data_IF_076223549945
#
_entry.id   IF_076223549945
#
_cell.length_a   1.000
_cell.length_b   1.000
_cell.length_c   1.000
_cell.angle_alpha   90.00
_cell.angle_beta   90.00
_cell.angle_gamma   90.00
#
_symmetry.space_group_name_H-M   'P 1'
#
loop_
_entity.id
_entity.type
_entity.pdbx_description
1 polymer ?
#
# COMPACT_ATOMS: atom_id res chain seq x y z
N UNK A 1 17.67 -10.89 0.26
CA UNK A 1 16.85 -9.78 1.11
C UNK A 1 17.37 -8.16 0.52
N UNK A 2 16.25 -7.69 0.13
CA UNK A 2 16.10 -6.87 -0.50
C UNK A 2 15.26 -5.20 0.06
N UNK A 3 16.03 -4.33 0.13
CA UNK A 3 15.00 -2.77 0.75
C UNK A 3 15.00 -1.98 -1.21
N UNK A 4 13.82 -1.51 -0.57
CA UNK A 4 13.50 -0.44 -1.68
C UNK A 4 12.82 1.18 -1.09
N UNK A 5 14.13 2.06 -0.87
CA UNK A 5 13.88 3.43 -0.15
C UNK A 5 13.11 4.19 -1.08
N UNK A 6 11.90 4.81 -0.73
CA UNK A 6 11.13 5.83 -2.08
C UNK A 6 11.28 7.37 -1.05
N UNK A 7 11.81 8.10 -1.24
CA UNK A 7 12.21 9.85 -1.16
C UNK A 7 10.86 10.48 -1.65
N UNK A 8 10.73 11.55 -0.89
CA UNK A 8 10.04 12.71 -1.81
C UNK A 8 8.00 12.22 -2.16
N UNK A 9 7.89 11.34 -1.49
CA UNK A 9 6.81 10.89 -1.46
C UNK A 9 5.80 12.19 -1.42
N UNK A 10 4.89 12.12 -2.01
CA UNK A 10 3.89 13.54 -1.37
C UNK A 10 3.07 13.56 -0.29
N UNK A 11 2.90 14.47 0.45
CA UNK A 11 2.52 14.71 1.73
C UNK A 11 1.36 14.16 1.25
N UNK A 12 -0.13 14.17 0.22
CA UNK A 12 -0.81 13.70 0.00
C UNK A 12 -1.22 12.73 0.11
N UNK A 13 -0.16 11.35 -0.04
CA UNK A 13 -0.36 9.97 0.20
C UNK A 13 -0.14 9.77 1.41
N UNK A 14 1.04 10.57 2.28
CA UNK A 14 1.52 10.31 3.34
C UNK A 14 0.36 10.48 4.47
N UNK A 15 -0.13 11.62 4.43
CA UNK A 15 -1.51 11.77 5.32
C UNK A 15 -2.96 10.87 5.20
N UNK A 16 -2.82 10.01 4.34
CA UNK A 16 -3.69 8.91 4.27
C UNK A 16 -3.51 8.00 5.31
N UNK A 17 -2.71 7.75 5.57
CA UNK A 17 -2.13 6.59 6.15
C UNK A 17 -2.93 6.55 7.47
N UNK A 18 -3.39 5.57 8.09
CA UNK A 18 -4.04 5.88 9.40
C UNK A 18 -3.62 4.78 10.59
N UNK A 19 -4.22 4.92 11.98
CA UNK A 19 -3.89 4.26 12.46
C UNK A 19 -4.35 3.01 12.64
N UNK A 20 -3.99 1.50 12.90
CA UNK A 20 -4.71 0.38 12.57
C UNK A 20 -5.23 -0.30 13.44
N UNK A 21 -6.92 -0.31 13.38
CA UNK A 21 -7.89 -0.38 14.66
C UNK A 21 -8.64 -2.03 13.80
N UNK A 22 -8.19 -1.80 12.73
CA UNK A 22 -9.18 -3.10 12.27
C UNK A 22 -8.59 -3.74 10.44
N UNK A 23 -9.16 -5.08 10.14
CA UNK A 23 -8.78 -5.59 9.29
C UNK A 23 -8.91 -4.21 8.17
N UNK A 24 -10.40 -3.41 8.11
CA UNK A 24 -10.09 -2.75 6.70
C UNK A 24 -9.28 -1.43 6.75
N UNK A 25 -8.57 -0.86 8.04
CA UNK A 25 -7.29 0.23 8.01
C UNK A 25 -6.26 -0.32 7.83
N UNK A 26 -5.70 -1.61 7.90
CA UNK A 26 -4.85 -2.31 7.56
C UNK A 26 -4.09 -2.61 5.76
N UNK A 27 -6.23 -3.07 5.60
CA UNK A 27 -6.15 -3.10 3.77
C UNK A 27 -5.79 -1.62 3.18
N UNK A 28 -6.74 -0.79 3.84
CA UNK A 28 -5.88 0.89 3.19
C UNK A 28 -5.49 0.88 3.27
N UNK A 29 -4.09 1.31 4.10
CA UNK A 29 -3.02 1.60 4.75
C UNK A 29 -2.07 0.37 3.65
N UNK A 30 -2.44 -0.91 2.99
CA UNK A 30 -1.77 -1.31 2.29
C UNK A 30 -1.66 -0.95 1.00
N UNK A 31 -3.35 -0.55 0.69
CA UNK A 31 -3.53 -0.02 -0.47
C UNK A 31 -3.20 1.44 -1.20
N UNK A 32 -2.83 2.54 0.08
CA UNK A 32 -2.11 3.61 0.11
C UNK A 32 -0.70 2.90 -0.62
N UNK A 33 0.27 2.42 0.20
CA UNK A 33 1.61 2.15 -0.31
C UNK A 33 1.54 1.28 -1.33
N UNK A 34 0.98 0.48 -1.71
CA UNK A 34 0.38 0.00 -3.71
C UNK A 34 0.75 1.26 -4.08
N UNK A 35 -0.22 2.32 -4.21
CA UNK A 35 -0.59 3.45 -5.02
C UNK A 35 0.41 4.27 -5.20
N UNK A 36 1.37 4.52 -3.72
CA UNK A 36 2.83 5.37 -4.24
C UNK A 36 3.41 4.58 -4.65
N UNK A 37 3.65 3.26 -4.92
CA UNK A 37 4.18 2.44 -5.85
C UNK A 37 4.30 2.18 -7.67
N UNK A 38 2.86 2.44 -7.71
CA UNK A 38 2.16 2.68 -8.98
C UNK A 38 2.19 3.74 -9.16
N UNK A 39 2.40 5.12 -8.29
CA UNK A 39 2.09 6.96 -9.39
C UNK A 39 3.51 7.26 -8.91
N UNK A 40 4.33 6.55 -8.33
CA UNK A 40 5.52 7.42 -7.41
C UNK A 40 6.62 6.61 -7.75
N UNK A 41 6.90 6.26 -8.74
CA UNK A 41 8.27 5.64 -9.84
C UNK A 41 9.40 6.49 -9.18
N UNK A 42 9.53 7.98 -9.57
CA UNK A 42 10.69 9.15 -9.48
C UNK A 42 11.19 9.45 -7.88
N UNK A 43 10.20 8.52 -7.31
CA UNK A 43 10.16 8.80 -5.32
C UNK A 43 11.95 7.73 -5.12
N UNK A 44 11.71 6.55 -6.17
CA UNK A 44 12.55 5.32 -5.74
C UNK A 44 14.37 5.74 -5.97
N UNK A 45 14.28 5.54 -5.16
CA UNK A 45 16.12 6.31 -4.82
C UNK A 45 17.04 4.63 -4.43
N UNK A 46 17.77 4.45 -5.22
CA UNK A 46 18.80 3.14 -5.21
C UNK A 46 19.98 3.81 -4.16
N UNK A 47 20.46 4.94 -4.21
CA UNK A 47 21.90 5.29 -3.71
C UNK A 47 21.46 5.90 -2.01
N UNK A 48 20.44 6.72 -1.31
CA UNK A 48 19.96 6.65 -0.64
C UNK A 48 19.54 5.42 0.53
N UNK A 49 19.86 5.81 1.62
CA UNK A 49 19.32 5.00 3.42
C UNK A 49 17.98 5.97 3.93
N UNK A 50 17.64 7.08 3.43
CA UNK A 50 16.98 8.01 3.53
C UNK A 50 14.98 7.17 3.23
N UNK A 51 14.27 7.08 4.38
CA UNK A 51 12.96 7.13 3.15
C UNK A 51 11.57 7.52 4.28
N UNK A 52 11.10 8.39 2.81
CA UNK A 52 9.28 8.46 3.47
C UNK A 52 8.66 7.37 3.56
N UNK A 53 8.84 6.01 2.37
CA UNK A 53 8.69 4.64 2.49
C UNK A 53 9.51 3.61 1.68
N UNK A 54 9.46 2.72 3.11
CA UNK A 54 10.25 2.01 2.71
C UNK A 54 10.19 0.46 2.77
N UNK A 55 10.53 -0.28 1.70
CA UNK A 55 9.64 -2.17 1.67
C UNK A 55 10.44 -2.86 1.94
N UNK A 56 11.08 -3.78 2.65
CA UNK A 56 11.87 -4.78 3.09
C UNK A 56 11.16 -6.33 2.74
N UNK A 57 12.12 -6.84 2.06
CA UNK A 57 11.73 -7.95 1.08
C UNK A 57 12.79 -9.51 1.93
N UNK A 58 12.76 -9.52 3.39
CA UNK A 58 13.53 -10.42 3.81
C UNK A 58 12.67 -11.31 3.98
N UNK A 59 12.91 -12.03 5.63
CA UNK A 59 12.51 -13.13 6.14
C UNK A 59 11.06 -12.59 6.45
N UNK A 60 10.32 -11.87 7.16
CA UNK A 60 9.48 -10.59 7.07
C UNK A 60 9.34 -9.57 6.45
N UNK A 61 8.62 -10.14 5.07
CA UNK A 61 8.45 -8.72 4.38
C UNK A 61 7.33 -7.76 5.36
N UNK A 62 7.92 -6.56 5.05
CA UNK A 62 7.54 -5.23 5.61
C UNK A 62 7.33 -3.82 4.96
N UNK A 63 6.46 -3.16 5.01
CA UNK A 63 6.22 -1.88 5.06
C UNK A 63 6.92 -1.01 6.04
N UNK A 64 7.57 -0.23 6.14
CA UNK A 64 7.63 1.07 6.56
C UNK A 64 7.29 2.34 5.84
N UNK A 65 6.90 3.11 6.93
CA UNK A 65 6.05 4.76 6.54
C UNK A 65 6.61 5.71 7.85
N UNK A 66 7.49 6.55 7.74
CA UNK A 66 8.13 7.97 8.33
C UNK A 66 7.07 8.70 8.82
N UNK A 67 7.18 8.93 9.80
CA UNK A 67 5.73 9.76 10.56
C UNK A 67 6.79 11.00 11.28
N UNK A 68 6.36 12.10 11.20
CA UNK A 68 6.87 13.02 12.22
C UNK A 68 7.28 12.86 13.69
N UNK A 69 6.55 11.65 14.18
CA UNK A 69 6.60 11.59 15.56
C UNK A 69 7.12 10.06 15.67
N UNK A 70 6.99 9.42 14.54
CA UNK A 70 8.22 8.01 14.68
C UNK A 70 7.85 7.42 13.47
N UNK A 71 7.33 5.77 13.13
CA UNK A 71 7.68 5.35 12.36
C UNK A 71 6.11 4.24 11.98
N UNK A 72 5.48 3.85 11.14
CA UNK A 72 3.90 3.02 11.15
C UNK A 72 5.09 1.79 10.33
N UNK A 73 4.84 0.56 10.98
CA UNK A 73 5.06 -0.71 10.18
C UNK A 73 4.02 -1.68 10.09
N UNK A 74 3.80 -2.02 8.81
CA UNK A 74 2.67 -3.08 8.23
C UNK A 74 3.67 -4.67 7.42
N UNK A 75 2.84 -5.70 7.59
CA UNK A 75 3.29 -6.69 7.25
C UNK A 75 3.09 -6.28 5.56
N UNK A 76 4.18 -6.73 4.86
CA UNK A 76 3.85 -6.81 3.41
C UNK A 76 3.41 -8.27 2.40
N UNK A 77 2.09 -8.27 1.88
CA UNK A 77 1.40 -9.62 1.58
C UNK A 77 2.16 -9.60 0.20
N UNK A 78 2.46 -8.45 -0.31
CA UNK A 78 2.61 -8.98 -1.98
C UNK A 78 4.07 -9.20 -2.33
N UNK A 79 4.44 -9.33 -3.74
CA UNK A 79 5.32 -9.93 -3.75
C UNK A 79 6.07 -8.65 -5.11
N UNK A 80 7.08 -8.80 -4.46
CA UNK A 80 7.85 -7.42 -5.06
C UNK A 80 8.30 -7.67 -6.50
N UNK A 81 8.02 -7.25 -7.52
CA UNK A 81 8.62 -7.33 -8.97
C UNK A 81 9.27 -6.25 -9.25
N UNK A 82 10.62 -6.39 -10.05
CA UNK A 82 11.74 -5.12 -10.21
C UNK A 82 12.20 -4.94 -11.51
N UNK A 83 11.79 -3.55 -11.76
CA UNK A 83 12.20 -3.28 -12.99
C UNK A 83 13.03 -2.71 -12.89
N UNK A 84 13.52 -2.26 -14.62
CA UNK A 84 14.70 -1.42 -14.19
C UNK A 84 14.80 0.08 -13.13
N UNK A 85 13.79 0.75 -13.79
CA UNK A 85 13.06 1.99 -13.44
C UNK A 85 12.15 2.14 -12.48
N UNK A 86 11.40 1.06 -11.85
CA UNK A 86 10.46 1.08 -11.29
C UNK A 86 10.07 -0.60 -10.31
N UNK A 87 9.51 -0.64 -9.21
CA UNK A 87 9.08 -1.94 -8.77
C UNK A 87 7.10 -1.92 -8.67
N UNK A 88 6.86 -2.73 -9.16
CA UNK A 88 5.32 -3.04 -8.75
C UNK A 88 4.88 -4.11 -7.88
N UNK A 89 3.84 -4.51 -7.29
CA UNK A 89 3.11 -5.40 -6.40
C UNK A 89 2.47 -6.21 -7.31
N UNK A 90 2.78 -7.54 -7.37
CA UNK A 90 1.84 -8.90 -7.74
C UNK A 90 1.41 -9.76 -6.36
N UNK A 91 0.19 -10.05 -6.16
CA UNK A 91 -0.30 -10.91 -5.38
C UNK A 91 -0.49 -11.97 -5.71
N UNK A 92 0.72 -12.71 -5.06
CA UNK A 92 1.15 -14.34 -6.00
C UNK A 92 -0.08 -15.43 -5.16
N UNK A 93 -0.50 -15.53 -4.48
CA UNK A 93 -1.61 -16.28 -4.31
C UNK A 93 -2.58 -16.53 -5.70
N UNK A 94 -3.14 -15.65 -6.46
CA UNK A 94 -3.69 -15.50 -7.36
C UNK A 94 -3.62 -14.82 -9.26
N UNK A 95 -2.40 -14.92 -8.87
CA UNK A 95 -1.64 -13.96 -10.06
C UNK A 95 -2.18 -12.98 -10.14
N UNK A 96 -2.73 -12.10 -9.19
CA UNK A 96 -2.95 -10.51 -10.11
C UNK A 96 -1.99 -9.70 -9.55
N UNK A 97 -1.93 -8.49 -10.81
CA UNK A 97 -0.98 -7.27 -10.84
C UNK A 97 -1.88 -6.19 -9.41
N UNK A 98 -1.24 -5.67 -8.32
CA UNK A 98 -1.53 -4.64 -7.52
C UNK A 98 -1.57 -3.45 -8.23
N UNK A 99 -2.58 -3.18 -9.67
CA UNK A 99 -2.61 -1.98 -10.22
C UNK A 99 -3.68 -0.98 -9.93
N UNK A 100 -3.82 -0.37 -10.36
CA UNK A 100 -5.28 1.05 -10.05
C UNK A 100 -6.67 0.24 -9.74
N UNK A 101 -6.40 -0.69 -10.45
CA UNK A 101 -7.90 -1.35 -10.91
C UNK A 101 -7.83 -2.64 -10.03
N UNK A 102 -7.01 -3.14 -9.41
CA UNK A 102 -6.82 -3.54 -8.15
C UNK A 102 -7.67 -3.30 -6.64
N UNK A 103 -6.56 -2.17 -6.63
CA UNK A 103 -7.04 -0.94 -5.52
C UNK A 103 -8.42 -0.53 -5.64
N UNK A 104 -8.80 0.32 -7.00
CA UNK A 104 -10.49 0.66 -6.94
C UNK A 104 -11.34 -0.47 -6.34
N UNK A 105 -11.03 -1.77 -6.64
CA UNK A 105 -11.93 -2.68 -6.48
C UNK A 105 -11.86 -3.08 -4.74
N UNK A 106 -10.37 -3.39 -4.49
CA UNK A 106 -10.79 -3.17 -2.84
C UNK A 106 -10.93 -1.85 -2.30
N UNK A 107 -11.31 -0.79 -1.95
CA UNK A 107 -11.53 0.20 -2.09
C UNK A 107 -12.87 0.57 -2.06
N UNK A 108 -13.80 -0.24 -2.98
CA UNK A 108 -15.18 -0.39 -3.26
C UNK A 108 -15.67 -1.47 -2.44
N UNK A 109 -14.78 -2.57 -2.22
CA UNK A 109 -15.26 -3.30 -0.91
C UNK A 109 -14.91 -3.12 0.45
N UNK A 110 -14.28 -2.18 0.78
CA UNK A 110 -13.97 -1.51 2.11
C UNK A 110 -15.42 -0.74 2.12
N UNK A 111 -15.69 0.14 1.34
CA UNK A 111 -16.34 1.03 1.33
C UNK A 111 -18.23 0.33 1.49
N UNK A 112 -18.25 -0.17 0.67
CA UNK A 112 -19.14 -1.42 0.98
C UNK A 112 -19.48 -2.26 2.53
N UNK A 113 -18.36 -3.58 2.91
CA UNK A 113 -18.79 -3.38 3.92
C UNK A 113 -18.36 -2.62 5.36
N UNK A 114 -18.04 -0.97 5.25
CA UNK A 114 -17.71 -0.46 6.36
C UNK A 114 -18.98 0.22 6.17
N UNK A 115 -20.23 0.42 5.28
CA UNK A 115 -21.29 1.04 5.03
C UNK A 115 -22.74 0.33 5.60
N UNK A 116 -22.16 -1.20 5.54
CA UNK A 116 -23.36 -2.34 6.01
C UNK A 116 -24.15 -2.37 4.71
N UNK A 117 -23.75 -1.76 3.38
CA UNK A 117 -24.86 -1.68 2.17
C UNK A 117 -24.05 -3.36 1.38
N UNK A 118 -24.82 -4.27 2.29
CA UNK A 118 -24.63 -5.88 1.64
C UNK A 118 -25.57 -6.55 0.56
N UNK A 119 -26.77 -5.56 0.35
CA UNK A 119 -27.37 -6.14 -0.67
C UNK A 119 -28.14 -4.85 -1.71
N UNK A 120 -29.37 -5.06 -2.39
CA UNK A 120 -29.93 -3.90 -3.54
C UNK A 120 -31.31 -3.57 -2.47
N UNK A 121 -31.40 -4.26 -1.65
CA UNK A 121 -32.86 -4.38 -0.76
C UNK A 121 -32.72 -3.21 0.27
N UNK A 122 -31.39 -2.74 0.60
CA UNK A 122 -31.25 -1.47 1.53
C UNK A 122 -31.69 -0.14 1.00
N UNK A 123 -30.98 -0.33 -0.52
CA UNK A 123 -31.77 0.79 -1.36
C UNK A 123 -32.72 1.49 -1.56
N UNK A 124 -33.71 0.59 -1.14
CA UNK A 124 -35.05 0.68 -1.02
C UNK A 124 -35.78 0.91 -0.02
N UNK A 125 -35.41 1.91 0.78
CA UNK A 125 -36.25 2.09 2.29
C UNK A 125 -35.78 3.65 2.10
#
# INVERSE_FOLDING_TARGET
MSFYFFNNVPTVYLEKFCAVRDAFSNLENLLIAAEIINTCHDCWNKETNDFDLLISTGTHKRILVRKPDGFFSMNLPFQVIEYESNICFNYDAYGLPVNAEFISRCRNVINTCSNGAFSQEAIAL
#
